data_IF_610652866157
#
_entry.id   IF_610652866157
#
_cell.length_a   1.000
_cell.length_b   1.000
_cell.length_c   1.000
_cell.angle_alpha   90.00
_cell.angle_beta   90.00
_cell.angle_gamma   90.00
#
_symmetry.space_group_name_H-M   'P 1'
#
loop_
_entity.id
_entity.type
_entity.pdbx_description
1 polymer ?
#
# COMPACT_ATOMS: atom_id res chain seq x y z
N UNK A 1 -14.36 -16.87 -19.66
CA UNK A 1 -13.55 -16.68 -18.82
C UNK A 1 -13.49 -15.80 -17.79
N UNK A 2 -13.30 -16.85 -16.70
CA UNK A 2 -13.58 -16.01 -15.14
C UNK A 2 -12.20 -15.56 -15.15
N UNK A 3 -12.14 -14.31 -14.79
CA UNK A 3 -10.75 -13.31 -14.26
C UNK A 3 -10.93 -14.10 -12.79
N UNK A 4 -9.59 -14.58 -12.86
CA UNK A 4 -9.22 -14.98 -11.17
C UNK A 4 -8.96 -13.89 -10.32
N UNK A 5 -9.63 -13.50 -9.18
CA UNK A 5 -9.88 -12.57 -8.54
C UNK A 5 -8.60 -12.26 -7.63
N UNK A 6 -8.25 -10.65 -7.91
CA UNK A 6 -6.65 -10.60 -7.08
C UNK A 6 -7.27 -9.96 -6.33
N UNK A 7 -7.08 -10.14 -4.74
CA UNK A 7 -7.33 -10.16 -3.52
C UNK A 7 -6.09 -8.67 -2.51
N UNK A 8 -6.25 -7.70 -2.31
CA UNK A 8 -5.31 -7.21 -1.06
C UNK A 8 -6.00 -6.00 -0.96
N UNK A 9 -5.29 -5.10 -0.41
CA UNK A 9 -5.60 -3.67 0.29
C UNK A 9 -5.40 -2.60 -0.39
N UNK A 10 -5.97 -1.62 -0.38
CA UNK A 10 -5.19 -0.13 -1.44
C UNK A 10 -5.07 0.37 -0.17
N UNK A 11 -3.41 1.30 -0.24
CA UNK A 11 -2.97 1.96 0.85
C UNK A 11 -3.24 3.46 0.57
N UNK A 12 -3.70 3.82 -0.44
CA UNK A 12 -3.51 5.33 -0.72
C UNK A 12 -3.98 5.34 -2.08
N UNK A 13 -4.48 6.69 -2.09
CA UNK A 13 -5.02 7.21 -3.63
C UNK A 13 -4.18 8.52 -3.72
N UNK A 14 -3.26 8.62 -4.98
CA UNK A 14 -2.68 9.41 -5.70
C UNK A 14 -3.15 10.22 -6.57
N UNK A 15 -2.84 11.16 -6.91
CA UNK A 15 -2.13 11.55 -8.39
C UNK A 15 -1.32 11.33 -9.43
N UNK A 16 -1.33 10.94 -10.33
CA UNK A 16 -0.09 10.29 -11.44
C UNK A 16 -0.53 10.58 -12.97
N UNK A 17 0.31 11.32 -13.50
CA UNK A 17 0.24 11.96 -14.46
C UNK A 17 -1.41 11.93 -15.13
N UNK A 18 -1.94 13.18 -14.65
CA UNK A 18 -3.16 13.65 -14.54
C UNK A 18 -4.42 12.73 -14.33
N UNK A 19 -3.82 11.46 -13.70
CA UNK A 19 -4.73 10.87 -13.48
C UNK A 19 -4.56 10.52 -12.03
N UNK A 20 -6.11 9.68 -11.44
CA UNK A 20 -5.71 9.31 -10.30
C UNK A 20 -5.98 7.87 -9.84
N UNK A 21 -4.84 7.17 -9.16
CA UNK A 21 -4.39 5.77 -8.63
C UNK A 21 -4.75 5.43 -7.56
N UNK A 22 -5.21 4.42 -7.04
CA UNK A 22 -5.19 3.58 -5.87
C UNK A 22 -3.70 2.95 -6.08
N UNK A 23 -2.89 3.02 -4.99
CA UNK A 23 -1.80 2.53 -4.78
C UNK A 23 -1.74 1.29 -3.48
N UNK A 24 -0.58 -0.22 -4.36
CA UNK A 24 -1.01 -1.22 -3.41
C UNK A 24 0.29 -1.94 -3.11
N UNK A 25 0.34 -3.21 -2.78
CA UNK A 25 1.64 -3.93 -2.81
C UNK A 25 1.52 -4.32 -3.86
N UNK A 26 2.94 -4.18 -4.78
CA UNK A 26 2.98 -5.02 -6.55
C UNK A 26 2.90 -6.47 -6.64
N UNK A 27 3.44 -7.15 -5.49
CA UNK A 27 2.93 -8.60 -5.41
C UNK A 27 1.65 -8.74 -5.40
N UNK A 28 1.07 -7.89 -4.91
CA UNK A 28 -0.51 -8.82 -4.76
C UNK A 28 -1.43 -8.52 -6.16
N UNK A 29 -0.94 -8.11 -7.28
CA UNK A 29 -1.07 -8.00 -8.53
C UNK A 29 -0.37 -8.78 -9.03
N UNK A 30 0.84 -9.06 -8.58
CA UNK A 30 1.75 -10.15 -9.37
C UNK A 30 1.57 -11.79 -8.61
N UNK A 31 1.04 -11.94 -7.73
CA UNK A 31 0.55 -13.26 -7.49
C UNK A 31 -0.63 -13.59 -7.53
N UNK A 32 -1.52 -13.09 -7.99
CA UNK A 32 -2.93 -13.00 -8.75
C UNK A 32 -2.91 -12.90 -9.97
N UNK A 33 -1.68 -13.22 -10.81
CA UNK A 33 -0.90 -13.38 -12.61
C UNK A 33 -1.57 -12.03 -13.20
N UNK A 34 -1.48 -11.04 -11.98
CA UNK A 34 -2.00 -9.69 -13.11
C UNK A 34 -0.85 -9.14 -13.52
N UNK A 35 -0.71 -7.86 -14.75
CA UNK A 35 -0.05 -6.98 -15.13
C UNK A 35 -0.76 -5.80 -15.53
N UNK A 36 0.47 -5.26 -16.02
CA UNK A 36 0.07 -3.83 -16.50
C UNK A 36 -1.31 -4.17 -18.02
N UNK A 37 -2.67 -3.35 -17.50
CA UNK A 37 -3.69 -3.45 -18.51
C UNK A 37 -5.10 -4.21 -17.45
N UNK A 38 -4.33 -5.39 -16.63
CA UNK A 38 -5.51 -6.18 -15.59
C UNK A 38 -6.84 -5.62 -14.85
N UNK A 39 -7.46 -5.88 -15.12
CA UNK A 39 -8.74 -5.01 -14.82
C UNK A 39 -8.93 -5.97 -13.25
N UNK A 40 -9.06 -5.20 -12.25
CA UNK A 40 -9.23 -5.14 -10.63
C UNK A 40 -10.58 -4.52 -10.21
N UNK A 41 -10.97 -4.89 -9.24
CA UNK A 41 -12.18 -4.08 -8.78
C UNK A 41 -11.40 -3.04 -7.80
N UNK A 42 -11.52 -2.15 -7.37
CA UNK A 42 -11.31 -1.17 -6.16
C UNK A 42 -12.46 -0.45 -5.94
N UNK A 43 -13.10 -0.88 -4.32
CA UNK A 43 -14.23 -0.56 -3.70
C UNK A 43 -15.49 -0.38 -4.63
N UNK A 44 -15.73 -2.01 -5.41
CA UNK A 44 -16.97 -1.79 -5.95
C UNK A 44 -16.50 -1.38 -7.09
N UNK A 45 -15.85 -0.69 -7.45
CA UNK A 45 -15.79 0.11 -9.11
C UNK A 45 -14.38 -0.69 -9.54
N UNK A 46 -14.87 -0.87 -11.12
CA UNK A 46 -13.68 -1.58 -12.16
C UNK A 46 -12.61 -0.69 -12.39
N UNK A 47 -11.58 -1.20 -12.19
CA UNK A 47 -10.13 -0.14 -12.76
C UNK A 47 -9.12 -1.29 -12.95
N UNK A 48 -8.62 0.33 -13.70
CA UNK A 48 -7.26 -1.15 -14.12
C UNK A 48 -5.87 -0.66 -13.78
N UNK A 49 -5.16 -1.78 -13.58
CA UNK A 49 -3.64 -1.42 -13.54
C UNK A 49 -2.66 -1.34 -14.37
N UNK A 50 -2.32 0.33 -14.18
CA UNK A 50 -1.24 0.70 -15.10
C UNK A 50 0.19 0.94 -15.35
N UNK A 51 0.46 0.58 -13.54
CA UNK A 51 2.36 0.80 -13.88
C UNK A 51 2.19 -0.86 -12.75
N UNK A 52 3.39 -0.96 -12.90
CA UNK A 52 4.23 -2.51 -11.38
C UNK A 52 5.12 -1.63 -11.42
N UNK A 53 6.08 -0.96 -10.49
CA UNK A 53 7.04 -0.71 -9.87
C UNK A 53 8.07 -2.06 -9.21
N UNK A 54 8.70 -2.96 -9.70
CA UNK A 54 9.28 -4.09 -9.24
C UNK A 54 10.42 -3.67 -8.03
N UNK A 55 10.66 -2.32 -8.61
CA UNK A 55 12.19 -2.20 -7.59
C UNK A 55 11.08 -1.59 -5.90
N UNK A 56 10.39 -1.22 -6.00
CA UNK A 56 9.50 -0.81 -4.61
C UNK A 56 8.14 -1.51 -4.43
N UNK A 57 8.05 -2.92 -4.98
CA UNK A 57 6.59 -3.34 -4.75
C UNK A 57 5.61 -3.07 -4.90
N UNK A 58 5.54 -2.03 -5.87
CA UNK A 58 4.21 -1.01 -5.99
C UNK A 58 3.62 -1.06 -6.95
N UNK A 59 2.67 -0.96 -7.15
CA UNK A 59 1.25 -1.18 -7.94
C UNK A 59 0.08 0.24 -8.13
N UNK A 60 0.45 0.91 -9.39
CA UNK A 60 -0.58 1.61 -9.41
C UNK A 60 -1.93 1.36 -10.23
N UNK A 61 -2.97 1.53 -9.76
CA UNK A 61 -4.65 1.26 -10.36
C UNK A 61 -5.01 2.56 -10.35
N UNK A 62 -5.79 2.86 -12.27
CA UNK A 62 -6.12 3.93 -12.20
C UNK A 62 -7.72 3.54 -11.67
N UNK A 63 -8.08 4.60 -10.99
CA UNK A 63 -9.28 4.29 -10.48
C UNK A 63 -10.31 5.67 -10.67
N UNK A 64 -11.52 5.40 -10.99
CA UNK A 64 -12.67 6.24 -11.83
C UNK A 64 -12.57 7.21 -10.58
N UNK A 65 -12.19 9.06 -11.39
CA UNK A 65 -11.53 9.95 -10.29
C UNK A 65 -13.24 10.35 -9.13
N UNK A 66 -14.02 10.19 -10.09
CA UNK A 66 -15.33 10.62 -9.07
C UNK A 66 -15.79 9.74 -7.90
N UNK A 67 -14.93 8.94 -7.65
CA UNK A 67 -14.84 7.82 -6.55
C UNK A 67 -14.08 7.77 -5.67
N UNK A 68 -13.37 8.47 -6.06
CA UNK A 68 -11.65 8.62 -5.24
C UNK A 68 -11.54 9.83 -4.42
N UNK A 69 -11.40 9.99 -3.34
CA UNK A 69 -10.64 11.20 -2.21
C UNK A 69 -8.84 10.72 -2.70
N UNK A 70 -8.22 11.65 -2.92
CA UNK A 70 -6.67 11.57 -3.03
C UNK A 70 -6.20 11.68 -0.99
N UNK A 71 -5.35 10.71 -1.16
CA UNK A 71 -5.02 10.91 0.73
C UNK A 71 -3.92 11.79 1.13
N UNK A 72 -4.16 11.99 2.18
CA UNK A 72 -3.32 12.43 2.63
C UNK A 72 -1.58 11.85 3.12
N UNK A 73 -0.51 12.10 2.24
CA UNK A 73 0.42 11.44 2.58
C UNK A 73 1.54 12.62 3.31
N UNK A 74 2.05 11.54 4.13
CA UNK A 74 3.08 12.47 5.22
C UNK A 74 4.64 11.64 5.14
N UNK A 75 5.52 12.14 5.80
CA UNK A 75 6.21 11.29 6.07
C UNK A 75 6.60 11.12 7.60
N UNK A 76 7.28 9.41 7.50
CA UNK A 76 6.93 8.87 8.59
C UNK A 76 8.54 9.29 9.56
N UNK A 77 8.30 9.09 11.38
CA UNK A 77 8.88 9.54 12.30
C UNK A 77 8.79 8.28 13.33
N UNK A 78 9.90 8.07 13.88
CA UNK A 78 10.13 7.43 14.80
C UNK A 78 8.92 7.61 15.50
N UNK A 79 8.13 6.28 16.49
CA UNK A 79 7.28 6.35 17.32
C UNK A 79 5.88 5.25 17.12
N UNK A 80 4.86 5.30 17.58
CA UNK A 80 3.45 5.13 17.61
C UNK A 80 3.01 5.41 16.03
N UNK A 81 2.67 4.23 15.53
CA UNK A 81 1.90 4.38 14.36
C UNK A 81 1.00 3.21 14.07
N UNK A 82 -0.02 3.18 12.80
CA UNK A 82 -1.25 1.93 13.17
C UNK A 82 -1.62 1.70 11.86
N UNK A 83 -1.40 0.44 11.40
CA UNK A 83 -1.93 0.12 10.57
C UNK A 83 -3.27 -0.22 10.55
N UNK A 84 -3.96 0.13 9.13
CA UNK A 84 -5.23 0.42 9.12
C UNK A 84 -5.69 -0.77 7.94
N UNK A 85 -6.66 -1.56 8.45
CA UNK A 85 -7.03 -2.67 7.09
C UNK A 85 -8.61 -3.06 7.09
N UNK A 86 -8.92 -3.12 6.14
CA UNK A 86 -10.22 -3.36 5.81
C UNK A 86 -11.55 -3.17 7.26
N UNK A 87 -10.54 -3.78 7.99
CA UNK A 87 -12.02 -4.39 9.46
C UNK A 87 -11.32 -4.10 10.72
N UNK A 88 -9.54 -3.96 10.78
CA UNK A 88 -9.07 -4.09 11.67
C UNK A 88 -8.30 -2.56 11.68
N UNK A 89 -7.50 -2.50 13.12
CA UNK A 89 -6.86 -1.30 13.42
C UNK A 89 -5.63 -1.92 14.03
N UNK A 90 -4.41 -1.72 13.81
CA UNK A 90 -3.14 -2.63 14.56
C UNK A 90 -2.46 -1.38 15.19
N UNK A 91 -2.14 -1.23 16.37
CA UNK A 91 -0.84 -0.58 16.78
C UNK A 91 0.10 -1.08 16.28
N UNK A 92 1.16 0.14 16.22
CA UNK A 92 2.30 -0.58 15.39
C UNK A 92 3.47 0.67 15.96
N UNK A 93 4.44 0.36 15.69
CA UNK A 93 5.61 1.57 15.99
C UNK A 93 6.48 1.82 14.91
N UNK A 94 6.99 2.95 14.17
CA UNK A 94 7.72 2.86 13.34
C UNK A 94 9.60 3.17 14.03
N UNK A 95 10.33 1.88 13.63
CA UNK A 95 11.42 1.64 14.49
C UNK A 95 12.59 1.91 13.28
N UNK A 96 12.14 1.93 12.18
CA UNK A 96 13.64 2.26 10.97
C UNK A 96 12.96 3.10 9.99
N UNK A 97 13.26 4.18 9.20
CA UNK A 97 13.00 4.60 8.38
C UNK A 97 14.08 4.80 7.35
N UNK A 98 13.75 4.98 5.80
CA UNK A 98 14.20 4.78 4.75
C UNK A 98 13.63 5.45 3.70
N UNK A 99 14.66 6.25 2.22
CA UNK A 99 13.92 6.42 1.04
C UNK A 99 12.65 5.34 0.54
N UNK A 100 13.19 4.04 0.39
CA UNK A 100 12.56 3.24 -0.01
C UNK A 100 12.18 2.35 1.26
N UNK A 101 12.19 2.24 1.89
CA UNK A 101 11.68 1.01 3.10
C UNK A 101 11.70 1.65 4.23
N UNK A 102 10.36 1.29 4.87
CA UNK A 102 10.43 1.77 6.71
C UNK A 102 10.19 0.27 7.44
N UNK A 103 10.91 0.09 8.36
CA UNK A 103 10.40 -1.19 9.56
C UNK A 103 9.61 -0.40 10.36
N UNK A 104 8.83 -1.61 10.65
CA UNK A 104 7.54 -1.48 11.90
C UNK A 104 7.67 -2.30 12.55
N UNK A 105 7.37 -2.39 14.30
CA UNK A 105 7.43 -3.25 15.00
C UNK A 105 5.80 -3.41 15.36
N UNK A 106 5.54 -4.83 14.84
CA UNK A 106 3.85 -5.18 15.75
C UNK A 106 3.54 -5.74 16.78
N UNK A 107 3.01 -6.11 17.78
CA UNK A 107 2.46 -6.93 18.79
C UNK A 107 2.41 -8.10 18.88
N UNK A 108 3.80 -8.97 18.91
CA UNK A 108 3.19 -9.99 18.28
C UNK A 108 2.30 -11.42 18.46
N UNK A 109 1.15 -10.88 19.54
CA UNK A 109 0.18 -10.91 19.39
C UNK A 109 -0.85 -10.66 18.03
N UNK A 110 -0.65 -9.68 18.24
CA UNK A 110 -1.45 -9.29 16.75
C UNK A 110 -0.60 -8.47 15.40
N UNK A 111 -0.66 -9.37 15.07
CA UNK A 111 0.11 -9.24 13.45
C UNK A 111 -0.43 -9.61 12.34
N UNK A 112 -0.08 -8.66 11.24
CA UNK A 112 -0.29 -8.52 10.05
C UNK A 112 -0.76 -9.78 9.82
N UNK A 113 -2.13 -10.07 8.74
CA UNK A 113 -2.37 -11.28 7.96
C UNK A 113 -2.13 -11.38 6.61
N UNK A 114 -1.92 -12.43 6.01
CA UNK A 114 -2.13 -12.38 4.40
C UNK A 114 -3.09 -11.68 4.29
N UNK A 115 -2.56 -11.04 2.85
CA UNK A 115 -3.84 -10.39 2.44
C UNK A 115 -4.23 -8.66 3.11
N UNK A 116 -3.39 -8.62 4.08
CA UNK A 116 -2.75 -7.17 4.75
C UNK A 116 -2.21 -6.44 3.51
N UNK A 117 -1.25 -7.04 2.78
CA UNK A 117 -0.23 -6.23 2.08
C UNK A 117 -1.04 -5.07 1.31
N UNK A 118 -0.37 -4.17 1.23
CA UNK A 118 -0.53 -2.84 0.71
C UNK A 118 -1.70 -1.93 1.75
N UNK A 119 -1.73 -2.56 2.30
CA UNK A 119 -2.68 -1.53 3.70
C UNK A 119 -1.91 -0.67 4.30
N UNK A 120 -2.39 0.66 4.65
CA UNK A 120 -2.09 2.04 4.99
C UNK A 120 -1.28 2.03 6.48
N UNK A 121 -0.04 2.19 6.35
CA UNK A 121 -0.10 2.84 7.93
C UNK A 121 -0.07 4.21 8.07
N UNK A 122 -0.70 4.44 9.16
CA UNK A 122 -0.84 5.63 9.51
C UNK A 122 -0.01 6.74 11.03
N UNK A 123 0.21 7.68 10.76
CA UNK A 123 0.66 8.27 11.79
C UNK A 123 0.47 10.06 11.69
N UNK A 124 -0.13 10.41 11.93
CA UNK A 124 -1.17 11.48 12.45
C UNK A 124 -1.72 11.97 11.40
N UNK A 125 -2.98 11.29 11.09
CA UNK A 125 -3.74 11.18 9.93
C UNK A 125 -3.01 10.70 8.86
N UNK A 126 -1.84 10.54 8.73
CA UNK A 126 -1.08 10.63 7.34
C UNK A 126 -0.77 9.27 7.14
N UNK A 127 -0.43 8.83 5.27
CA UNK A 127 -0.04 7.72 5.32
C UNK A 127 1.37 7.96 5.07
N UNK A 128 1.99 6.87 5.81
CA UNK A 128 3.34 7.08 5.84
C UNK A 128 4.30 6.35 5.09
N UNK A 129 3.38 4.54 4.88
CA UNK A 129 3.99 3.85 4.14
C UNK A 129 3.06 2.80 3.69
N UNK A 130 3.32 1.73 3.05
CA UNK A 130 2.21 0.60 2.83
C UNK A 130 2.82 -0.66 3.36
N UNK A 131 2.04 -1.43 3.80
CA UNK A 131 2.72 -2.41 4.09
C UNK A 131 3.35 -3.76 3.14
N UNK A 132 4.48 -4.52 3.12
CA UNK A 132 4.58 -4.86 1.86
C UNK A 132 5.26 -6.18 2.39
N UNK A 133 5.79 -6.96 3.54
CA UNK A 133 6.06 -7.68 3.76
C UNK A 133 6.29 -7.86 5.14
N UNK A 134 6.08 -9.08 5.87
CA UNK A 134 5.96 -9.57 7.48
C UNK A 134 7.15 -10.34 7.71
N UNK A 135 7.67 -10.41 9.02
CA UNK A 135 8.60 -11.18 9.47
C UNK A 135 8.00 -11.49 10.99
N UNK A 136 7.34 -13.05 10.84
CA UNK A 136 6.49 -13.14 11.86
C UNK A 136 8.03 -13.74 13.24
N UNK A 137 8.92 -14.22 12.74
CA UNK A 137 9.65 -14.50 13.96
C UNK A 137 10.29 -13.81 14.95
N UNK A 138 10.31 -12.08 14.51
CA UNK A 138 10.71 -11.19 15.02
C UNK A 138 9.77 -10.11 15.81
N UNK A 139 8.41 -10.48 15.17
CA UNK A 139 7.01 -9.55 15.16
C UNK A 139 7.25 -7.94 14.22
N UNK A 140 8.46 -8.31 13.15
CA UNK A 140 8.33 -6.49 12.71
C UNK A 140 7.78 -6.90 10.78
N UNK A 141 7.54 -5.75 10.50
CA UNK A 141 7.40 -5.76 9.09
C UNK A 141 7.80 -4.67 7.87
N UNK A 142 8.22 -4.72 7.00
CA UNK A 142 8.61 -3.72 6.27
C UNK A 142 7.49 -3.01 5.17
N UNK A 143 7.68 -1.87 5.23
CA UNK A 143 6.39 -1.26 4.36
C UNK A 143 7.45 -0.19 3.47
N UNK A 144 6.43 -0.32 2.37
CA UNK A 144 6.44 0.70 1.03
C UNK A 144 7.11 2.27 1.50
N UNK A 145 8.37 3.00 1.80
CA UNK A 145 8.35 4.10 2.46
C UNK A 145 7.24 5.41 1.98
N UNK A 146 6.71 5.71 2.19
CA UNK A 146 6.03 7.52 1.48
C UNK A 146 6.26 8.49 1.05
N UNK A 147 8.19 8.06 0.57
CA UNK A 147 8.81 8.69 -0.17
C UNK A 147 8.93 8.55 -1.31
N UNK A 148 8.77 7.31 -1.81
CA UNK A 148 8.41 6.39 -2.49
C UNK A 148 7.64 7.01 -3.97
N UNK A 149 5.81 7.53 -2.94
CA UNK A 149 4.87 7.59 -3.59
C UNK A 149 4.35 9.27 -3.37
N UNK A 150 5.20 9.73 -2.25
CA UNK A 150 4.80 10.85 -2.16
C UNK A 150 5.14 12.44 -2.52
N UNK A 151 6.30 11.91 -3.67
CA UNK A 151 6.95 12.65 -4.72
C UNK A 151 6.65 12.29 -5.91
N UNK A 152 6.16 12.66 -7.21
CA UNK A 152 5.76 12.79 -8.29
C UNK A 152 7.34 12.38 -9.18
N UNK A 153 8.12 12.99 -8.39
CA UNK A 153 9.56 12.54 -9.45
C UNK A 153 10.25 11.27 -9.07
N UNK A 154 9.23 10.07 -8.14
CA UNK A 154 10.42 9.41 -7.85
C UNK A 154 9.32 8.22 -8.75
N UNK A 155 8.32 8.28 -8.74
CA UNK A 155 7.12 7.45 -9.96
C UNK A 155 7.03 7.69 -11.40
N UNK A 156 8.14 7.69 -12.00
CA UNK A 156 8.28 7.92 -13.61
C UNK A 156 8.28 6.76 -14.45
#
# INVERSE_FOLDING_TARGET
MTSKAIRGTVGAIIPYNERVCAITAGHVIRYGNGSVGTKVVVDGHESTVVRLFNDYDLALIEVPPQYATLSAIGRACFGPAELVTYDRRIACRVIDTGRNLNRFAFPCANMPLPGDSGAPILQRGEVIGLLSSVLYNNCTGLGISSQVFGSPSRLR
#
